data_IF_724082639864
#
_entry.id   IF_724082639864
#
_cell.length_a   1.000
_cell.length_b   1.000
_cell.length_c   1.000
_cell.angle_alpha   90.00
_cell.angle_beta   90.00
_cell.angle_gamma   90.00
#
_symmetry.space_group_name_H-M   'P 1'
#
loop_
_entity.id
_entity.type
_entity.pdbx_description
1 polymer ?
#
# COMPACT_ATOMS: atom_id res chain seq x y z
N UNK A 1 0.14 -24.02 30.02
CA UNK A 1 -0.06 -25.09 28.85
C UNK A 1 1.64 -25.07 28.33
N UNK A 2 2.72 -26.08 28.15
CA UNK A 2 4.07 -26.22 27.53
C UNK A 2 3.67 -26.51 26.41
N UNK A 3 3.75 -25.98 25.44
CA UNK A 3 3.68 -26.65 23.77
C UNK A 3 4.83 -28.08 24.02
N UNK A 4 3.89 -29.23 24.08
CA UNK A 4 5.29 -30.19 23.72
C UNK A 4 5.68 -30.85 22.39
N UNK A 5 5.09 -30.16 21.99
CA UNK A 5 5.92 -30.74 19.86
C UNK A 5 5.98 -29.22 18.85
N UNK A 6 6.80 -28.07 19.90
CA UNK A 6 7.27 -27.13 18.88
C UNK A 6 8.72 -27.42 18.44
N UNK A 7 8.19 -27.26 17.07
CA UNK A 7 9.95 -27.02 16.14
C UNK A 7 10.08 -25.96 15.88
N UNK A 8 11.40 -25.51 15.91
CA UNK A 8 12.12 -24.17 15.99
C UNK A 8 12.55 -24.04 14.28
N UNK A 9 11.65 -24.58 12.89
CA UNK A 9 11.98 -24.64 11.61
C UNK A 9 11.60 -24.00 11.12
N UNK A 10 11.47 -22.61 11.74
CA UNK A 10 10.59 -21.30 10.67
C UNK A 10 11.53 -20.50 10.07
N UNK A 11 11.42 -19.97 8.75
CA UNK A 11 12.09 -18.88 7.97
C UNK A 11 11.35 -18.03 8.72
N UNK A 12 11.44 -16.81 8.36
CA UNK A 12 10.92 -15.29 8.99
C UNK A 12 9.90 -15.33 8.06
N UNK A 13 9.57 -15.20 7.01
CA UNK A 13 8.96 -15.02 5.66
C UNK A 13 7.29 -16.39 6.42
N UNK A 14 8.27 -17.38 6.81
CA UNK A 14 7.00 -17.97 7.00
C UNK A 14 5.93 -18.26 8.18
N UNK A 15 6.80 -17.28 9.00
CA UNK A 15 5.98 -17.00 10.01
C UNK A 15 4.97 -15.76 9.75
N UNK A 16 5.18 -14.93 9.00
CA UNK A 16 4.63 -13.41 8.61
C UNK A 16 3.55 -14.01 7.91
N UNK A 17 3.09 -14.85 6.85
CA UNK A 17 2.30 -15.26 5.74
C UNK A 17 1.03 -15.46 6.77
N UNK A 18 1.15 -16.19 7.63
CA UNK A 18 0.21 -17.10 8.22
C UNK A 18 -0.51 -15.71 9.29
N UNK A 19 0.69 -14.79 10.19
CA UNK A 19 -0.11 -13.68 10.54
C UNK A 19 -1.03 -12.88 9.84
N UNK A 20 -0.63 -12.06 8.53
CA UNK A 20 -0.84 -11.92 7.92
C UNK A 20 -2.36 -12.15 7.30
N UNK A 21 -2.75 -13.36 6.61
CA UNK A 21 -3.52 -14.33 6.54
C UNK A 21 -4.87 -14.24 8.04
N UNK A 22 -4.10 -14.29 9.26
CA UNK A 22 -5.15 -14.37 10.59
C UNK A 22 -5.57 -12.70 10.61
N UNK A 23 -4.74 -11.59 10.63
CA UNK A 23 -4.96 -9.97 10.76
C UNK A 23 -6.06 -10.04 10.03
N UNK A 24 -6.07 -10.82 8.46
CA UNK A 24 -7.24 -10.73 7.51
C UNK A 24 -8.77 -10.88 7.92
N UNK A 25 -8.49 -12.18 8.19
CA UNK A 25 -9.66 -13.01 8.66
C UNK A 25 -10.35 -12.41 9.68
N UNK A 26 -9.59 -11.75 10.72
CA UNK A 26 -10.19 -11.30 11.94
C UNK A 26 -10.77 -9.65 11.64
N UNK A 27 -10.19 -9.00 10.48
CA UNK A 27 -10.69 -7.95 10.29
C UNK A 27 -12.07 -8.03 9.48
N UNK A 28 -11.99 -8.86 8.50
CA UNK A 28 -13.40 -9.77 7.47
C UNK A 28 -14.26 -9.94 8.48
N UNK A 29 -13.67 -10.65 9.47
CA UNK A 29 -15.19 -11.06 10.26
C UNK A 29 -15.59 -10.18 11.41
N UNK A 30 -15.37 -9.34 11.38
CA UNK A 30 -15.88 -7.99 12.10
C UNK A 30 -16.79 -6.86 10.96
N UNK A 31 -16.55 -7.25 9.45
CA UNK A 31 -17.79 -6.60 8.78
C UNK A 31 -19.56 -7.11 8.96
N UNK A 32 -20.19 -5.86 8.55
CA UNK A 32 -21.68 -6.00 8.15
C UNK A 32 -21.61 -6.65 6.81
N UNK A 33 -23.03 -6.77 6.98
CA UNK A 33 -23.14 -7.85 5.37
C UNK A 33 -23.48 -6.73 4.06
N UNK A 34 -23.64 -5.29 4.22
CA UNK A 34 -23.42 -4.49 3.31
C UNK A 34 -22.11 -4.17 3.25
N UNK A 35 -21.30 -3.79 4.40
CA UNK A 35 -19.32 -3.63 4.27
C UNK A 35 -19.30 -4.87 3.26
N UNK A 36 -19.64 -6.09 3.33
CA UNK A 36 -18.63 -7.49 2.73
C UNK A 36 -19.03 -7.02 1.47
N UNK A 37 -20.45 -6.76 0.74
CA UNK A 37 -20.52 -6.48 -0.63
C UNK A 37 -19.62 -5.24 -1.04
N UNK A 38 -19.05 -4.62 -0.18
CA UNK A 38 -17.84 -3.72 -1.24
C UNK A 38 -16.15 -3.94 -1.30
N UNK A 39 -16.19 -4.91 -0.06
CA UNK A 39 -15.01 -5.94 0.00
C UNK A 39 -14.08 -6.55 -0.98
N UNK A 40 -13.41 -6.20 -1.96
CA UNK A 40 -12.91 -7.52 -2.82
C UNK A 40 -11.52 -7.51 -2.34
N UNK A 41 -10.52 -8.52 -3.19
CA UNK A 41 -8.79 -8.28 -2.73
C UNK A 41 -8.37 -7.64 -2.92
N UNK A 42 -8.60 -6.69 -4.17
CA UNK A 42 -8.10 -5.40 -3.99
C UNK A 42 -8.18 -4.11 -3.07
N UNK A 43 -9.67 -4.02 -2.23
CA UNK A 43 -9.91 -3.46 -1.48
C UNK A 43 -9.19 -3.80 0.14
N UNK A 44 -9.04 -5.31 0.09
CA UNK A 44 -8.31 -5.29 1.17
C UNK A 44 -6.87 -5.12 1.13
N UNK A 45 -6.33 -5.06 0.08
CA UNK A 45 -4.66 -4.99 -0.38
C UNK A 45 -4.37 -3.36 0.65
N UNK A 46 -5.36 -2.45 -0.18
CA UNK A 46 -5.45 -0.81 -0.13
C UNK A 46 -5.74 -0.76 1.56
N UNK A 47 -6.16 -1.22 1.72
CA UNK A 47 -6.47 -1.25 3.60
C UNK A 47 -5.59 -1.40 4.23
N UNK A 48 -4.82 -2.29 3.83
CA UNK A 48 -3.34 -2.53 4.41
C UNK A 48 -2.35 -2.11 4.14
N UNK A 49 -2.50 -1.48 2.91
CA UNK A 49 -0.90 -0.74 2.66
C UNK A 49 -1.18 0.71 3.29
N UNK A 50 -2.32 1.25 2.93
CA UNK A 50 -2.62 2.90 3.73
C UNK A 50 -2.81 2.84 4.70
N UNK A 51 -2.87 2.30 5.97
CA UNK A 51 -2.79 1.81 7.28
C UNK A 51 -1.58 1.32 7.41
N UNK A 52 -0.74 0.77 6.84
CA UNK A 52 0.67 -0.02 7.21
C UNK A 52 1.32 1.50 7.83
N UNK A 53 2.29 1.23 8.82
CA UNK A 53 3.48 1.88 9.45
C UNK A 53 4.63 2.04 9.08
N UNK A 54 5.82 2.69 8.79
CA UNK A 54 7.03 2.91 8.03
C UNK A 54 7.68 2.56 9.03
N UNK A 55 8.62 1.13 8.80
CA UNK A 55 9.52 0.91 10.02
C UNK A 55 10.97 2.01 9.94
N UNK A 56 11.45 2.31 10.57
CA UNK A 56 12.52 3.43 10.87
C UNK A 56 13.45 2.89 10.28
N UNK A 57 14.46 3.35 9.56
CA UNK A 57 15.84 2.46 8.52
C UNK A 57 15.44 1.17 7.91
N UNK A 58 14.69 1.06 7.50
CA UNK A 58 14.27 0.42 6.11
C UNK A 58 13.84 1.16 5.05
N UNK A 59 14.58 0.45 4.08
CA UNK A 59 13.85 1.02 2.49
C UNK A 59 12.32 0.40 2.37
N UNK A 60 11.53 1.01 1.30
CA UNK A 60 10.68 0.34 0.84
C UNK A 60 10.53 -0.96 -0.08
N UNK A 61 11.70 -1.07 -0.10
CA UNK A 61 12.16 -2.33 -1.27
C UNK A 61 12.17 -3.37 -0.31
N UNK A 62 12.82 -3.55 0.98
CA UNK A 62 12.77 -4.49 1.91
C UNK A 62 11.25 -4.52 2.93
N UNK A 63 10.76 -3.21 3.23
CA UNK A 63 9.35 -4.02 4.08
C UNK A 63 8.79 -3.53 3.55
N UNK A 64 8.01 -3.02 2.18
CA UNK A 64 6.91 -2.66 1.47
C UNK A 64 6.74 -1.05 2.04
N UNK A 65 5.26 -1.39 2.23
CA UNK A 65 4.54 -0.27 2.48
C UNK A 65 4.78 -0.21 4.31
N UNK A 66 5.43 -0.66 5.04
CA UNK A 66 5.75 -1.23 5.91
C UNK A 66 4.84 -1.94 6.71
N UNK A 67 5.26 -1.80 8.22
CA UNK A 67 4.16 -3.01 9.36
C UNK A 67 2.50 -2.88 9.09
N UNK A 68 2.31 -4.53 9.40
CA UNK A 68 0.82 -4.22 9.64
C UNK A 68 0.33 -3.75 10.83
N UNK A 69 -0.78 -2.67 10.51
CA UNK A 69 -1.06 -2.02 11.63
C UNK A 69 -2.80 -2.33 11.63
N UNK A 70 -3.52 -3.33 12.03
CA UNK A 70 -4.79 -3.92 12.59
C UNK A 70 -5.67 -2.76 12.86
N UNK A 71 -5.36 -1.54 13.71
CA UNK A 71 -6.15 -0.42 14.49
C UNK A 71 -6.55 0.22 12.86
N UNK A 72 -5.14 0.45 12.47
CA UNK A 72 -5.40 1.83 11.42
C UNK A 72 -6.02 0.89 10.27
N UNK A 73 -6.27 -0.67 10.27
CA UNK A 73 -6.82 -1.12 8.92
C UNK A 73 -8.27 -1.23 9.08
N UNK A 74 -8.78 -1.29 10.29
CA UNK A 74 -9.98 -1.68 11.39
C UNK A 74 -10.95 0.10 11.08
N UNK A 75 -9.95 1.03 11.31
CA UNK A 75 -10.52 2.31 11.25
C UNK A 75 -11.22 2.57 9.66
N UNK A 76 -9.92 2.61 8.65
CA UNK A 76 -10.01 2.76 6.96
C UNK A 76 -11.42 2.01 6.37
N UNK A 77 -11.43 0.39 7.29
CA UNK A 77 -12.37 -0.32 7.01
C UNK A 77 -13.56 0.16 7.10
N UNK A 78 -14.07 1.00 8.16
CA UNK A 78 -15.33 0.99 8.66
C UNK A 78 -16.08 2.63 7.69
N UNK A 79 -14.71 3.25 7.40
CA UNK A 79 -15.13 4.37 6.11
C UNK A 79 -14.68 3.99 5.04
N UNK A 80 -14.84 2.96 4.25
CA UNK A 80 -14.00 2.62 3.50
C UNK A 80 -15.03 2.52 1.92
N UNK A 81 -14.57 3.53 1.20
CA UNK A 81 -14.77 3.47 -0.25
C UNK A 81 -13.85 3.15 -1.06
N UNK A 82 -14.69 2.06 -2.06
CA UNK A 82 -13.75 1.66 -3.30
C UNK A 82 -13.71 2.54 -3.78
N UNK A 83 -12.08 2.66 -4.53
CA UNK A 83 -11.33 3.98 -4.99
C UNK A 83 -10.04 3.34 -6.00
N UNK A 84 -9.57 4.28 -6.67
CA UNK A 84 -8.40 4.26 -7.10
C UNK A 84 -7.27 4.57 -6.27
N UNK A 85 -5.88 3.55 -6.29
CA UNK A 85 -4.55 3.94 -5.55
C UNK A 85 -3.67 3.53 -5.94
N UNK A 86 -2.83 3.99 -5.79
CA UNK A 86 -1.17 4.03 -6.27
C UNK A 86 0.15 3.53 -5.40
N UNK A 87 0.75 2.29 -5.86
CA UNK A 87 1.53 2.40 -4.77
C UNK A 87 2.67 1.95 -5.25
N UNK A 88 4.17 3.35 -5.22
CA UNK A 88 4.14 3.93 -4.07
C UNK A 88 3.24 4.87 -4.46
N UNK A 89 2.50 5.46 -2.88
CA UNK A 89 1.35 5.98 -2.65
C UNK A 89 2.45 8.20 -3.21
N UNK A 90 3.79 8.42 -2.75
CA UNK A 90 4.62 9.38 -2.60
C UNK A 90 5.66 8.88 -3.52
N UNK A 91 6.64 9.62 -4.08
CA UNK A 91 7.53 9.67 -5.00
C UNK A 91 8.56 10.84 -4.03
N UNK A 92 9.71 10.52 -3.04
CA UNK A 92 10.51 12.11 -2.60
C UNK A 92 11.60 11.69 -2.78
N UNK A 93 12.43 11.97 -3.49
CA UNK A 93 13.77 11.72 -4.39
C UNK A 93 14.71 12.43 -2.21
N UNK A 94 14.15 12.61 -1.81
CA UNK A 94 14.80 13.40 -0.78
C UNK A 94 14.68 12.33 0.49
N UNK A 95 14.04 11.48 0.32
CA UNK A 95 13.14 10.28 1.37
C UNK A 95 14.24 9.82 2.10
N UNK A 96 15.51 9.57 2.40
CA UNK A 96 16.15 8.69 2.34
C UNK A 96 15.79 8.32 4.18
N UNK A 97 16.24 6.79 4.61
CA UNK A 97 16.52 5.73 3.90
C UNK A 97 15.34 4.97 2.79
N UNK A 98 13.74 5.50 3.20
CA UNK A 98 13.43 5.05 3.02
C UNK A 98 12.82 4.32 1.11
N UNK A 99 13.19 5.43 0.06
CA UNK A 99 13.05 5.27 -0.94
C UNK A 99 14.85 5.06 -1.89
N UNK A 100 15.07 4.33 -0.76
CA UNK A 100 16.82 4.15 -1.33
C UNK A 100 16.14 3.03 -2.53
N UNK A 101 17.06 3.14 -3.53
CA UNK A 101 18.27 3.80 -4.19
C UNK A 101 17.49 4.93 -4.51
N UNK A 102 16.51 5.37 -5.34
CA UNK A 102 15.85 6.57 -6.12
C UNK A 102 16.42 7.68 -4.93
N UNK A 103 16.21 7.52 -3.58
CA UNK A 103 17.11 8.94 -3.25
C UNK A 103 18.57 9.07 -3.06
N UNK A 104 19.21 8.35 -3.25
CA UNK A 104 20.79 8.34 -3.53
C UNK A 104 21.00 8.88 -4.92
N UNK A 105 20.19 9.53 -5.50
CA UNK A 105 19.93 9.93 -7.11
C UNK A 105 19.27 10.84 -6.82
N UNK A 106 19.36 11.95 -6.92
CA UNK A 106 19.05 13.51 -7.08
C UNK A 106 18.39 14.08 -8.43
N UNK A 107 17.04 14.66 -8.31
CA UNK A 107 16.87 15.24 -9.61
C UNK A 107 17.42 16.08 -9.54
N UNK A 108 17.46 17.06 -10.85
CA UNK A 108 18.28 18.23 -10.97
C UNK A 108 18.17 18.35 -12.82
N UNK A 109 17.91 19.74 -13.02
CA UNK A 109 18.68 20.37 -14.65
C UNK A 109 19.33 19.61 -15.33
N UNK A 110 19.19 18.87 -16.72
CA UNK A 110 19.51 18.08 -17.18
C UNK A 110 20.09 16.61 -16.90
N UNK A 111 20.16 16.49 -15.81
CA UNK A 111 20.00 14.92 -15.08
C UNK A 111 19.44 13.95 -15.93
N UNK A 112 20.19 12.75 -16.18
CA UNK A 112 18.94 11.34 -16.36
C UNK A 112 17.48 11.08 -15.76
N UNK A 113 17.17 11.07 -16.73
CA UNK A 113 15.94 10.60 -16.49
C UNK A 113 15.65 9.26 -15.30
N UNK A 114 14.95 9.52 -14.77
CA UNK A 114 14.33 8.42 -13.72
C UNK A 114 13.04 7.63 -13.75
N UNK A 115 13.25 6.08 -14.01
CA UNK A 115 11.94 5.16 -14.22
C UNK A 115 11.52 4.90 -13.28
N UNK A 116 10.25 4.67 -13.06
CA UNK A 116 9.42 4.23 -11.80
C UNK A 116 8.33 3.32 -12.08
N UNK A 117 8.33 2.11 -11.37
CA UNK A 117 6.97 1.36 -11.56
C UNK A 117 5.90 2.08 -10.39
N UNK A 118 5.37 2.22 -11.04
CA UNK A 118 3.60 2.33 -10.17
C UNK A 118 2.32 1.30 -10.44
N UNK A 119 2.21 1.20 -9.59
CA UNK A 119 1.34 -0.18 -8.90
C UNK A 119 0.02 0.76 -9.30
N UNK A 120 -1.00 0.31 -9.99
CA UNK A 120 -2.43 0.96 -9.60
C UNK A 120 -3.34 0.04 -9.14
N UNK A 121 -3.86 0.28 -8.05
CA UNK A 121 -4.77 -0.58 -7.27
C UNK A 121 -6.31 -0.17 -7.72
N UNK A 122 -7.42 -1.22 -8.44
CA UNK A 122 -8.49 -0.32 -8.28
C UNK A 122 -9.33 -1.44 -7.79
N UNK A 123 -10.34 -0.85 -6.51
CA UNK A 123 -11.31 -2.09 -5.73
C UNK A 123 -12.62 -1.93 -6.79
N UNK A 124 -13.07 -0.93 -7.38
CA UNK A 124 -14.17 -0.22 -8.42
C UNK A 124 -15.01 -2.05 -9.07
N UNK A 125 -13.73 -2.05 -9.76
CA UNK A 125 -14.11 -2.84 -11.01
C UNK A 125 -13.01 -4.54 -10.99
N UNK A 126 -13.31 -5.20 -10.85
CA UNK A 126 -12.38 -6.61 -11.80
C UNK A 126 -11.86 -6.61 -13.33
N UNK A 127 -12.02 -5.25 -14.13
CA UNK A 127 -11.16 -4.68 -15.33
C UNK A 127 -11.54 -3.58 -15.34
N UNK A 128 -10.38 -2.71 -15.90
CA UNK A 128 -10.39 -1.40 -16.36
C UNK A 128 -9.07 -0.76 -17.01
N UNK A 129 -9.46 -0.16 -18.34
CA UNK A 129 -8.91 0.26 -18.87
C UNK A 129 -8.34 1.90 -18.80
N UNK A 130 -7.30 2.51 -19.09
CA UNK A 130 -6.89 3.66 -19.36
C UNK A 130 -7.78 4.79 -20.67
N UNK A 131 -8.53 5.22 -20.30
CA UNK A 131 -9.56 5.80 -21.67
C UNK A 131 -8.44 7.12 -22.14
N UNK A 132 -7.52 7.16 -21.96
CA UNK A 132 -6.24 8.13 -22.26
C UNK A 132 -5.27 8.07 -21.91
N UNK A 133 -4.06 8.64 -22.59
CA UNK A 133 -2.30 8.25 -21.99
C UNK A 133 -2.08 9.12 -20.68
N UNK A 134 -1.55 9.24 -19.39
CA UNK A 134 -1.43 9.96 -18.86
C UNK A 134 -0.45 11.19 -18.84
N UNK A 135 -1.17 12.74 -18.48
CA UNK A 135 -1.11 13.63 -19.15
C UNK A 135 0.35 14.24 -17.61
N UNK A 136 1.12 14.99 -17.67
CA UNK A 136 1.43 15.32 -16.60
C UNK A 136 0.96 16.94 -15.97
N UNK A 137 0.27 16.84 -15.17
CA UNK A 137 0.05 18.04 -14.58
C UNK A 137 1.14 19.23 -13.36
N UNK A 138 1.90 19.73 -13.73
CA UNK A 138 2.60 20.40 -12.99
C UNK A 138 1.88 21.50 -11.58
N UNK A 139 2.23 21.61 -10.81
CA UNK A 139 1.98 22.39 -9.34
C UNK A 139 0.88 23.63 -10.08
N UNK A 140 1.21 24.27 -10.78
CA UNK A 140 0.22 24.99 -11.28
C UNK A 140 -1.31 25.25 -11.80
N UNK A 141 -1.21 23.84 -12.68
CA UNK A 141 -2.22 23.17 -13.26
C UNK A 141 -3.08 22.24 -12.25
N UNK A 142 -2.88 21.59 -11.27
CA UNK A 142 -3.12 20.58 -11.03
C UNK A 142 -4.04 21.39 -9.87
N UNK A 143 -4.06 22.35 -9.24
CA UNK A 143 -4.79 23.15 -7.96
C UNK A 143 -6.37 23.53 -9.06
N UNK A 144 -6.34 23.56 -10.18
CA UNK A 144 -7.68 23.72 -11.16
C UNK A 144 -8.59 22.71 -11.61
N UNK A 145 -7.59 21.56 -11.87
CA UNK A 145 -8.51 20.45 -12.33
C UNK A 145 -8.88 19.38 -10.75
N UNK A 146 -9.08 20.11 -9.64
CA UNK A 146 -9.75 19.19 -8.40
C UNK A 146 -11.14 20.09 -8.12
N UNK A 147 -11.46 21.57 -8.72
CA UNK A 147 -12.51 22.37 -8.42
C UNK A 147 -13.22 21.78 -9.96
N UNK A 148 -13.94 21.25 -10.78
CA UNK A 148 -14.50 21.30 -11.48
C UNK A 148 -15.13 19.34 -11.23
#
# INVERSE_FOLDING_TARGET
MLCRNCHPQQSIYSVASPLVAGAVALLLSGLTVEQRLLVNPTSVKQILIESAIPIKGANLFQQGSGQLNLFGAHDILRTYTPHLSTVPSRLDFSDCPYLWPYCAQPLYCSGMGHTVNVTVLNALSVNATFGATPVWIGDEKAAIDVLE
#
